data_IF_230863868971
#
_entry.id   IF_230863868971
#
_cell.length_a   1.000
_cell.length_b   1.000
_cell.length_c   1.000
_cell.angle_alpha   90.00
_cell.angle_beta   90.00
_cell.angle_gamma   90.00
#
_symmetry.space_group_name_H-M   'P 1'
#
loop_
_entity.id
_entity.type
_entity.pdbx_description
1 polymer ?
#
# COMPACT_ATOMS: atom_id res chain seq x y z
N UNK A 1 16.83 37.52 -75.24
CA UNK A 1 17.13 37.02 -73.84
C UNK A 1 16.64 36.01 -73.31
N UNK A 2 15.58 35.13 -73.87
CA UNK A 2 14.64 34.77 -72.83
C UNK A 2 14.84 32.61 -73.42
N UNK A 3 15.58 32.56 -74.33
CA UNK A 3 15.94 31.11 -74.23
C UNK A 3 17.09 30.43 -73.46
N UNK A 4 18.23 31.35 -73.41
CA UNK A 4 18.88 30.38 -72.28
C UNK A 4 19.11 30.06 -71.01
N UNK A 5 17.86 31.41 -70.67
CA UNK A 5 17.53 31.73 -68.81
C UNK A 5 16.68 30.38 -68.77
N UNK A 6 15.85 30.01 -69.82
CA UNK A 6 14.87 28.90 -69.77
C UNK A 6 15.40 27.30 -69.51
N UNK A 7 16.18 27.51 -70.57
CA UNK A 7 17.13 25.88 -70.65
C UNK A 7 17.95 26.01 -69.15
N UNK A 8 18.77 27.11 -68.55
CA UNK A 8 19.49 26.78 -67.34
C UNK A 8 18.59 26.71 -66.37
N UNK A 9 17.18 26.85 -66.50
CA UNK A 9 16.59 26.66 -64.89
C UNK A 9 15.81 25.61 -65.42
N UNK A 10 15.45 24.84 -66.65
CA UNK A 10 15.39 23.50 -66.98
C UNK A 10 16.05 22.35 -66.67
N UNK A 11 17.62 22.92 -66.62
CA UNK A 11 18.67 22.19 -66.46
C UNK A 11 18.67 22.21 -65.25
N UNK A 12 18.43 23.12 -64.12
CA UNK A 12 18.52 23.19 -62.75
C UNK A 12 17.78 22.30 -62.05
N UNK A 13 16.33 22.60 -62.87
CA UNK A 13 15.30 22.04 -62.03
C UNK A 13 15.28 20.55 -62.09
N UNK A 14 15.85 19.77 -63.29
CA UNK A 14 16.25 18.24 -63.45
C UNK A 14 17.46 17.67 -62.39
N UNK A 15 18.18 18.71 -62.15
CA UNK A 15 19.30 18.48 -61.50
C UNK A 15 18.70 18.75 -59.95
N UNK A 16 17.82 19.39 -59.47
CA UNK A 16 17.38 19.17 -58.14
C UNK A 16 16.83 17.60 -58.24
N UNK A 17 16.04 17.39 -58.89
CA UNK A 17 15.52 16.31 -58.97
C UNK A 17 16.33 15.20 -58.87
N UNK A 18 16.81 14.98 -59.68
CA UNK A 18 17.91 13.84 -59.29
C UNK A 18 18.71 13.84 -57.87
N UNK A 19 19.30 15.23 -57.58
CA UNK A 19 19.84 15.08 -56.15
C UNK A 19 18.79 14.65 -55.33
N UNK A 20 17.37 15.17 -55.44
CA UNK A 20 16.22 14.88 -54.47
C UNK A 20 16.19 13.37 -54.10
N UNK A 21 16.18 12.53 -55.71
CA UNK A 21 15.86 10.99 -55.75
C UNK A 21 17.24 10.19 -55.24
N UNK A 22 18.27 10.62 -55.68
CA UNK A 22 19.85 10.50 -54.98
C UNK A 22 19.54 9.96 -53.44
N UNK A 23 19.17 11.64 -52.31
CA UNK A 23 19.31 12.03 -51.38
C UNK A 23 18.00 10.63 -50.98
N UNK A 24 17.08 10.80 -51.12
CA UNK A 24 15.60 9.89 -50.93
C UNK A 24 16.30 8.34 -51.44
N UNK A 25 16.92 7.76 -51.90
CA UNK A 25 17.15 6.73 -52.18
C UNK A 25 18.27 6.12 -50.92
N UNK A 26 19.37 7.18 -50.50
CA UNK A 26 20.26 6.58 -49.87
C UNK A 26 19.19 7.12 -47.85
N UNK A 27 19.05 7.84 -47.86
CA UNK A 27 17.92 7.69 -46.33
C UNK A 27 16.83 6.77 -46.47
N UNK A 28 16.44 5.88 -47.86
CA UNK A 28 15.45 4.99 -47.74
C UNK A 28 16.50 3.22 -47.38
N UNK A 29 17.49 3.41 -47.85
CA UNK A 29 18.74 2.45 -47.64
C UNK A 29 19.18 2.39 -45.87
N UNK A 30 19.50 3.64 -45.48
CA UNK A 30 19.89 3.93 -44.07
C UNK A 30 18.49 3.63 -43.46
N UNK A 31 17.35 4.18 -43.44
CA UNK A 31 16.66 3.56 -43.13
C UNK A 31 15.96 2.30 -42.74
N UNK A 32 15.79 1.83 -44.10
CA UNK A 32 15.86 0.11 -43.79
C UNK A 32 17.13 -1.03 -42.92
N UNK A 33 18.14 -0.40 -43.09
CA UNK A 33 19.32 -0.55 -42.44
C UNK A 33 19.51 -0.62 -40.68
N UNK A 34 18.49 0.54 -40.72
CA UNK A 34 18.47 0.87 -39.20
C UNK A 34 17.18 0.06 -38.38
N UNK A 35 16.35 0.32 -39.50
CA UNK A 35 14.89 -0.89 -39.12
C UNK A 35 15.06 -2.35 -38.99
N UNK A 36 16.22 -2.93 -39.84
CA UNK A 36 16.86 -4.07 -39.55
C UNK A 36 17.52 -4.57 -38.72
N UNK A 37 18.61 -3.46 -38.19
CA UNK A 37 18.81 -3.35 -36.56
C UNK A 37 18.59 -3.67 -35.77
N UNK A 38 17.61 -2.56 -35.46
CA UNK A 38 16.41 -2.48 -34.18
C UNK A 38 15.87 -3.93 -34.42
N UNK A 39 15.11 -4.64 -35.35
CA UNK A 39 14.10 -5.42 -35.67
C UNK A 39 14.96 -6.67 -34.82
N UNK A 40 16.27 -7.06 -35.71
CA UNK A 40 17.37 -7.90 -35.17
C UNK A 40 17.18 -8.00 -33.63
N UNK A 41 18.11 -6.89 -32.97
CA UNK A 41 18.04 -6.65 -31.40
C UNK A 41 16.99 -6.93 -30.79
N UNK A 42 15.66 -6.35 -31.29
CA UNK A 42 14.47 -6.75 -30.19
C UNK A 42 14.18 -8.34 -30.61
N UNK A 43 14.50 -9.03 -31.37
CA UNK A 43 14.30 -10.67 -31.57
C UNK A 43 15.55 -11.17 -30.77
N UNK A 44 16.40 -10.76 -30.72
CA UNK A 44 17.73 -11.18 -29.70
C UNK A 44 16.80 -11.35 -28.09
N UNK A 45 16.44 -9.90 -28.04
CA UNK A 45 16.29 -9.76 -26.39
C UNK A 45 14.42 -10.16 -26.07
N UNK A 46 14.10 -10.29 -27.22
CA UNK A 46 13.00 -11.19 -27.26
C UNK A 46 13.14 -12.77 -26.99
N UNK A 47 13.90 -13.34 -27.79
CA UNK A 47 14.16 -14.95 -27.13
C UNK A 47 15.06 -14.84 -25.89
N UNK A 48 15.73 -14.11 -25.21
CA UNK A 48 15.85 -14.05 -23.93
C UNK A 48 14.98 -13.55 -23.10
N UNK A 49 13.85 -13.19 -23.40
CA UNK A 49 12.22 -12.99 -22.37
C UNK A 49 12.81 -11.65 -21.79
N UNK A 50 13.56 -10.52 -22.13
CA UNK A 50 13.83 -9.19 -22.21
C UNK A 50 12.82 -8.49 -22.41
N UNK A 51 11.54 -8.78 -22.06
CA UNK A 51 10.48 -7.96 -22.96
C UNK A 51 10.41 -6.64 -23.21
N UNK A 52 11.11 -6.34 -22.18
CA UNK A 52 11.29 -4.52 -22.35
C UNK A 52 11.71 -4.05 -23.03
N UNK A 53 13.18 -4.35 -23.34
CA UNK A 53 14.06 -4.02 -24.12
C UNK A 53 13.55 -4.77 -25.68
N UNK A 54 12.81 -5.87 -25.53
CA UNK A 54 12.78 -6.12 -27.01
C UNK A 54 11.46 -5.13 -27.70
N UNK A 55 10.76 -4.87 -26.94
CA UNK A 55 9.51 -3.71 -27.76
C UNK A 55 10.24 -2.58 -27.36
N UNK A 56 11.18 -1.62 -26.63
CA UNK A 56 12.29 -0.88 -27.45
C UNK A 56 12.71 -0.75 -28.69
N UNK A 57 13.35 -1.69 -28.64
CA UNK A 57 13.82 -1.76 -29.95
C UNK A 57 13.35 -2.07 -31.14
N UNK A 58 12.00 -2.52 -31.68
CA UNK A 58 10.61 -3.11 -32.17
C UNK A 58 10.54 -1.60 -32.43
N UNK A 59 10.08 -1.16 -31.49
CA UNK A 59 9.79 0.68 -31.57
C UNK A 59 9.85 1.21 -32.67
N UNK A 60 11.67 1.47 -32.22
CA UNK A 60 12.58 2.02 -32.74
C UNK A 60 12.84 1.60 -34.29
N UNK A 61 12.49 -0.12 -34.51
CA UNK A 61 11.98 -0.51 -35.54
C UNK A 61 11.34 0.21 -36.55
N UNK A 62 9.87 0.40 -35.30
CA UNK A 62 8.20 0.63 -36.53
C UNK A 62 8.84 2.39 -36.80
N UNK A 63 9.40 3.01 -35.81
CA UNK A 63 9.42 3.94 -36.10
C UNK A 63 9.99 4.78 -37.95
N UNK A 64 10.83 3.80 -38.21
CA UNK A 64 11.38 3.91 -39.29
C UNK A 64 10.03 2.86 -40.70
N UNK A 65 9.68 2.43 -39.85
CA UNK A 65 8.62 0.94 -40.87
C UNK A 65 7.27 1.41 -40.18
N UNK A 66 6.51 2.87 -40.10
CA UNK A 66 5.49 2.31 -39.76
C UNK A 66 4.12 1.50 -40.08
N UNK A 67 4.03 1.37 -41.41
CA UNK A 67 3.38 0.29 -41.90
C UNK A 67 3.75 -1.11 -42.07
N UNK A 68 4.91 -1.28 -41.16
CA UNK A 68 5.36 -2.93 -41.29
C UNK A 68 4.19 -4.23 -40.64
N UNK A 69 3.59 -5.18 -41.20
CA UNK A 69 3.15 -5.89 -40.59
C UNK A 69 3.94 -6.74 -39.91
N UNK A 70 5.35 -7.34 -40.03
CA UNK A 70 5.95 -7.87 -39.36
C UNK A 70 6.64 -7.34 -38.47
N UNK A 71 6.80 -6.05 -37.92
CA UNK A 71 7.20 -5.22 -37.00
C UNK A 71 5.48 -5.36 -35.83
N UNK A 72 4.78 -5.00 -36.28
CA UNK A 72 3.77 -5.18 -35.52
C UNK A 72 3.19 -6.28 -35.29
N UNK A 73 3.38 -7.53 -35.64
CA UNK A 73 3.25 -8.60 -34.83
C UNK A 73 4.26 -9.24 -34.25
N UNK A 74 5.78 -8.85 -34.31
CA UNK A 74 6.71 -8.59 -33.68
C UNK A 74 6.56 -8.07 -31.89
N UNK A 75 5.82 -6.92 -32.03
CA UNK A 75 5.14 -5.99 -31.04
C UNK A 75 4.51 -6.77 -30.06
N UNK A 76 3.35 -7.29 -31.09
CA UNK A 76 2.21 -8.05 -30.12
C UNK A 76 2.57 -9.00 -29.94
N UNK A 77 2.89 -9.82 -30.09
CA UNK A 77 3.50 -11.37 -29.73
C UNK A 77 4.04 -10.81 -28.32
N UNK A 78 5.52 -10.22 -28.78
CA UNK A 78 6.29 -9.54 -27.30
C UNK A 78 4.92 -8.94 -25.75
N UNK A 79 4.04 -8.20 -26.40
CA UNK A 79 3.34 -7.83 -25.56
C UNK A 79 2.29 -8.74 -24.87
N UNK A 80 1.84 -9.68 -25.78
CA UNK A 80 1.14 -11.15 -25.06
C UNK A 80 2.24 -11.98 -24.42
N UNK A 81 3.50 -11.83 -24.82
CA UNK A 81 4.29 -12.26 -23.55
C UNK A 81 4.85 -12.09 -22.51
N UNK A 82 4.96 -10.71 -22.34
CA UNK A 82 4.82 -9.67 -21.16
C UNK A 82 3.89 -10.00 -20.31
N UNK A 83 2.77 -9.65 -20.82
CA UNK A 83 1.33 -9.94 -20.24
C UNK A 83 0.97 -11.25 -19.39
N UNK A 84 1.54 -12.56 -20.43
CA UNK A 84 1.69 -13.94 -19.99
C UNK A 84 2.89 -13.51 -18.49
N UNK A 85 3.91 -13.37 -18.72
CA UNK A 85 4.54 -13.25 -17.58
C UNK A 85 4.25 -12.84 -15.82
N UNK A 86 3.64 -11.27 -16.15
CA UNK A 86 3.28 -10.22 -15.74
C UNK A 86 2.17 -11.57 -14.86
N UNK A 87 1.28 -11.71 -15.45
CA UNK A 87 0.08 -12.97 -14.72
C UNK A 87 0.42 -13.54 -14.18
N UNK A 88 1.46 -14.47 -14.25
CA UNK A 88 1.89 -15.91 -13.81
C UNK A 88 3.04 -15.18 -13.00
N UNK A 89 3.19 -13.82 -12.23
CA UNK A 89 3.97 -13.59 -11.30
C UNK A 89 2.89 -13.00 -10.39
N UNK A 90 1.85 -12.51 -10.71
CA UNK A 90 0.69 -11.87 -10.15
C UNK A 90 0.15 -13.25 -9.35
N UNK A 91 -0.28 -13.66 -9.99
CA UNK A 91 -0.87 -15.27 -9.39
C UNK A 91 -0.07 -16.12 -8.60
N UNK A 92 1.55 -16.11 -8.79
CA UNK A 92 2.53 -16.30 -7.76
C UNK A 92 2.28 -15.25 -6.51
N UNK A 93 2.31 -14.44 -6.54
CA UNK A 93 2.51 -13.44 -5.53
C UNK A 93 1.49 -13.57 -4.37
N UNK A 94 0.18 -13.76 -5.50
CA UNK A 94 -0.90 -14.08 -4.40
C UNK A 94 -1.24 -15.22 -3.69
N UNK A 95 -0.45 -16.49 -4.56
CA UNK A 95 -0.62 -17.24 -3.45
C UNK A 95 0.49 -17.39 -2.29
N UNK A 96 2.47 -16.65 -2.42
CA UNK A 96 2.56 -16.93 -1.26
C UNK A 96 1.73 -16.23 -0.07
N UNK A 97 0.78 -15.07 -0.67
CA UNK A 97 0.12 -14.20 0.27
C UNK A 97 -0.71 -14.96 0.88
N UNK A 98 -1.69 -15.58 0.69
CA UNK A 98 -2.33 -16.90 0.87
C UNK A 98 -1.82 -17.82 2.09
N UNK A 99 -0.50 -18.55 1.35
CA UNK A 99 0.21 -18.78 2.40
C UNK A 99 0.77 -18.20 3.63
N UNK A 100 0.98 -17.22 4.02
CA UNK A 100 1.11 -15.73 5.01
C UNK A 100 2.39 -15.55 4.84
N UNK A 101 3.38 -15.62 3.18
CA UNK A 101 4.64 -15.56 2.77
C UNK A 101 4.59 -14.08 1.96
N UNK A 102 4.29 -13.00 3.52
CA UNK A 102 3.82 -12.28 2.71
C UNK A 102 5.13 -11.11 2.71
N UNK A 103 6.42 -11.20 2.94
CA UNK A 103 7.87 -10.70 1.96
C UNK A 103 7.71 -10.72 0.80
N UNK A 104 7.64 -12.43 0.74
CA UNK A 104 7.66 -13.14 -0.88
C UNK A 104 6.82 -12.59 -1.82
N UNK A 105 5.31 -12.72 -1.26
CA UNK A 105 4.56 -11.62 -1.99
C UNK A 105 4.58 -10.65 -2.51
N UNK A 106 5.17 -9.83 -1.20
CA UNK A 106 5.46 -8.23 -1.70
C UNK A 106 6.44 -8.07 -2.45
N UNK A 107 7.75 -9.05 -2.73
CA UNK A 107 8.85 -9.37 -3.72
C UNK A 107 8.03 -9.38 -4.91
N UNK A 108 7.25 -10.79 -4.92
CA UNK A 108 7.18 -10.97 -6.42
C UNK A 108 6.04 -10.35 -7.08
N UNK A 109 5.17 -9.51 -6.51
CA UNK A 109 4.31 -8.53 -7.01
C UNK A 109 5.08 -6.93 -7.43
N UNK A 110 6.12 -6.97 -6.79
CA UNK A 110 7.23 -5.94 -7.04
C UNK A 110 7.69 -5.92 -8.50
N UNK A 111 8.21 -7.67 -8.70
CA UNK A 111 8.65 -7.79 -9.88
C UNK A 111 7.60 -7.59 -10.76
N UNK A 112 6.50 -7.95 -11.19
CA UNK A 112 5.54 -7.69 -11.83
C UNK A 112 4.74 -6.57 -12.19
N UNK A 113 5.41 -5.28 -10.92
CA UNK A 113 4.57 -4.13 -11.39
C UNK A 113 5.87 -3.49 -12.31
N UNK A 114 7.25 -3.74 -11.80
CA UNK A 114 8.54 -3.67 -12.90
C UNK A 114 8.04 -3.31 -13.99
N UNK A 115 7.01 -4.83 -14.31
CA UNK A 115 6.95 -5.00 -15.78
C UNK A 115 5.56 -4.51 -16.27
N UNK A 116 4.77 -4.10 -15.63
CA UNK A 116 3.72 -3.32 -15.91
C UNK A 116 3.36 -1.91 -14.82
N UNK A 117 4.20 -0.87 -15.22
CA UNK A 117 4.61 -0.02 -14.35
C UNK A 117 3.13 1.06 -14.51
N UNK A 118 1.78 0.60 -15.32
CA UNK A 118 0.76 1.58 -15.37
C UNK A 118 -0.52 0.39 -14.97
N UNK A 119 -0.23 -0.77 -14.03
CA UNK A 119 -1.41 -1.42 -14.13
C UNK A 119 -1.96 -0.54 -12.68
N UNK A 120 -3.34 0.07 -12.64
CA UNK A 120 -3.58 0.41 -11.34
C UNK A 120 -4.03 -0.69 -10.34
N UNK A 121 -4.81 -2.07 -10.88
CA UNK A 121 -5.16 -2.87 -10.23
C UNK A 121 -3.55 -3.47 -8.76
N UNK A 122 -2.43 -3.36 -10.43
CA UNK A 122 -1.56 -4.36 -9.68
C UNK A 122 -1.16 -3.19 -8.33
N UNK A 123 -0.86 -1.78 -8.54
CA UNK A 123 -0.46 -0.76 -7.89
C UNK A 123 -1.69 -0.84 -6.28
N UNK A 124 -2.57 -0.69 -6.26
CA UNK A 124 -3.62 -1.28 -5.14
C UNK A 124 -3.37 -2.13 -5.03
N UNK A 125 -3.01 -3.57 -5.29
CA UNK A 125 -3.15 -4.88 -4.74
C UNK A 125 -2.19 -4.80 -4.07
N UNK A 126 -0.70 -4.51 -4.38
CA UNK A 126 0.72 -4.23 -3.39
C UNK A 126 0.46 -3.26 -2.61
N UNK A 127 -0.08 -2.28 -2.91
CA UNK A 127 -0.60 -1.07 -1.33
C UNK A 127 -0.76 -1.85 -0.59
N UNK A 128 -2.34 -2.85 -0.75
CA UNK A 128 -3.29 -3.53 0.11
C UNK A 128 -2.15 -4.30 0.69
N UNK A 129 -1.30 -5.01 0.72
CA UNK A 129 -0.67 -6.04 0.94
C UNK A 129 0.21 -5.57 1.60
N UNK A 130 1.45 -4.38 1.22
CA UNK A 130 1.78 -3.53 2.10
C UNK A 130 1.81 -3.24 3.59
N UNK A 131 -0.01 -2.60 3.46
CA UNK A 131 -0.45 -2.23 4.40
C UNK A 131 -0.79 -3.19 5.53
N UNK A 132 -1.41 -4.32 5.12
CA UNK A 132 -1.20 -5.12 5.35
C UNK A 132 -0.30 -5.94 6.47
N UNK A 133 0.87 -5.93 5.84
CA UNK A 133 2.20 -6.13 6.55
C UNK A 133 2.43 -5.43 7.78
N UNK A 134 2.24 -4.05 7.52
CA UNK A 134 2.60 -3.10 8.27
C UNK A 134 1.54 -2.97 9.82
N UNK A 135 0.33 -3.11 9.25
CA UNK A 135 -0.84 -3.55 10.65
C UNK A 135 -0.44 -4.74 11.17
N UNK A 136 0.37 -5.88 10.72
CA UNK A 136 0.62 -6.82 11.53
C UNK A 136 1.91 -6.51 12.29
N UNK A 137 2.67 -5.69 11.73
CA UNK A 137 3.86 -5.03 12.82
C UNK A 137 3.64 -4.32 13.57
N UNK A 138 2.81 -3.84 13.21
CA UNK A 138 2.08 -2.45 14.16
C UNK A 138 1.30 -3.54 15.25
N UNK A 139 0.60 -4.49 15.12
CA UNK A 139 -0.19 -5.03 16.23
C UNK A 139 0.40 -5.96 16.81
N UNK A 140 1.81 -6.67 16.16
CA UNK A 140 2.61 -7.19 17.12
C UNK A 140 3.47 -6.77 18.14
N UNK A 141 3.75 -5.36 17.64
CA UNK A 141 5.00 -4.45 18.65
C UNK A 141 3.65 -4.18 19.48
N UNK A 142 2.39 -3.23 19.41
CA UNK A 142 1.57 -3.15 20.05
C UNK A 142 1.29 -3.98 21.06
N UNK A 143 1.39 -5.31 21.22
CA UNK A 143 1.25 -6.25 22.18
C UNK A 143 1.95 -6.49 23.24
N UNK A 144 3.58 -6.66 22.12
CA UNK A 144 4.62 -6.62 23.35
C UNK A 144 4.43 -5.48 24.33
N UNK A 145 4.33 -4.47 23.44
CA UNK A 145 4.09 -3.06 24.94
C UNK A 145 2.63 -2.87 25.86
N UNK A 146 1.60 -3.57 25.33
CA UNK A 146 0.59 -3.76 26.43
C UNK A 146 1.22 -4.67 27.07
N UNK A 147 1.75 -5.74 26.86
CA UNK A 147 2.51 -6.62 27.75
C UNK A 147 3.02 -6.28 28.64
N UNK A 148 4.04 -5.35 28.46
CA UNK A 148 5.04 -3.99 29.37
C UNK A 148 4.71 -3.17 30.24
N UNK A 149 3.23 -3.61 30.00
CA UNK A 149 2.40 -1.82 30.75
C UNK A 149 2.32 -0.66 30.48
N UNK A 150 3.05 -0.75 28.97
CA UNK A 150 3.44 0.70 27.91
C UNK A 150 2.20 0.89 27.00
N UNK A 151 0.98 0.76 27.97
CA UNK A 151 -0.05 1.04 26.74
C UNK A 151 -0.34 2.26 26.15
N UNK A 152 -0.32 3.23 27.13
CA UNK A 152 0.03 4.74 25.99
C UNK A 152 0.62 4.43 24.58
N UNK A 153 1.71 3.78 24.68
CA UNK A 153 2.31 3.41 22.95
C UNK A 153 2.10 2.79 22.48
N UNK A 154 0.85 1.70 23.34
CA UNK A 154 0.68 0.50 22.55
C UNK A 154 -0.53 1.02 22.00
N UNK A 155 -1.26 1.99 22.85
CA UNK A 155 -2.32 2.54 21.57
C UNK A 155 -2.24 3.51 20.42
N UNK A 156 -1.46 4.06 20.89
CA UNK A 156 -1.12 4.84 19.51
C UNK A 156 -0.61 3.69 18.44
N UNK A 157 0.39 2.83 18.73
CA UNK A 157 0.04 1.49 17.44
C UNK A 157 -1.00 1.08 16.83
N UNK A 158 -1.86 0.81 18.12
CA UNK A 158 -3.20 0.07 17.60
C UNK A 158 -4.28 1.19 16.60
N UNK A 159 -4.00 2.57 17.58
CA UNK A 159 -4.89 3.40 16.31
C UNK A 159 -4.31 3.73 15.00
N UNK A 160 -2.45 3.49 15.27
CA UNK A 160 -2.16 3.92 13.57
C UNK A 160 -2.51 2.62 12.38
N UNK A 161 -2.80 1.26 13.46
CA UNK A 161 -2.91 0.61 12.39
C UNK A 161 -4.29 0.69 12.27
N UNK A 162 -5.55 0.72 13.24
CA UNK A 162 -6.76 1.13 12.81
C UNK A 162 -7.27 2.10 11.61
N UNK A 163 -6.26 3.17 11.88
CA UNK A 163 -6.41 4.05 10.30
C UNK A 163 -6.08 3.65 8.54
N UNK A 164 -5.11 2.81 9.02
CA UNK A 164 -4.99 1.84 7.96
C UNK A 164 -6.03 0.46 7.30
N UNK A 165 -6.61 0.11 8.37
CA UNK A 165 -7.74 -0.93 8.01
C UNK A 165 -9.10 -0.63 9.11
N UNK A 166 -9.71 0.57 8.72
CA UNK A 166 -10.51 0.93 9.76
C UNK A 166 -11.98 -0.38 9.79
N UNK A 167 -12.02 -1.38 9.38
CA UNK A 167 -13.37 -2.11 9.09
C UNK A 167 -12.36 -3.29 10.21
N UNK A 168 -11.13 -3.72 10.70
CA UNK A 168 -10.96 -4.27 11.51
C UNK A 168 -11.60 -4.67 12.75
N UNK A 169 -12.85 -5.10 13.01
CA UNK A 169 -13.46 -5.19 14.36
C UNK A 169 -11.60 -5.63 15.23
N UNK A 170 -10.97 -6.25 14.90
CA UNK A 170 -10.04 -6.96 15.68
C UNK A 170 -8.88 -6.13 16.15
N UNK A 171 -8.38 -4.95 15.68
CA UNK A 171 -8.00 -3.24 16.25
C UNK A 171 -8.94 -2.60 17.00
N UNK A 172 -10.40 -2.89 16.51
CA UNK A 172 -11.16 -2.10 17.77
C UNK A 172 -10.70 -2.62 18.91
N UNK A 173 -11.21 -3.81 19.03
CA UNK A 173 -10.98 -4.55 20.35
C UNK A 173 -9.63 -4.64 21.19
N UNK A 174 -8.56 -4.58 20.39
CA UNK A 174 -7.23 -4.31 21.27
C UNK A 174 -6.90 -2.90 21.46
N UNK A 175 -7.63 -1.84 20.73
CA UNK A 175 -7.68 -0.15 20.86
C UNK A 175 -8.87 0.01 22.50
N UNK A 176 -9.93 -0.37 22.54
CA UNK A 176 -10.73 -0.78 23.84
C UNK A 176 -10.27 -1.49 24.84
N UNK A 177 -9.43 -2.70 24.51
CA UNK A 177 -8.52 -3.47 25.95
C UNK A 177 -7.69 -2.48 26.53
N UNK A 178 -7.01 -1.82 25.32
CA UNK A 178 -5.55 -1.01 25.87
C UNK A 178 -6.48 0.61 26.68
N UNK A 179 -7.25 0.92 26.08
CA UNK A 179 -8.38 2.14 27.02
C UNK A 179 -8.40 1.86 28.16
N UNK A 180 -8.60 0.99 28.47
CA UNK A 180 -9.11 -0.55 29.59
C UNK A 180 -7.93 -0.53 30.16
N UNK A 181 -7.04 -0.96 29.96
CA UNK A 181 -5.77 -1.49 30.88
C UNK A 181 -5.14 0.12 31.03
N UNK A 182 -5.21 1.12 30.37
CA UNK A 182 -5.01 2.91 30.66
C UNK A 182 -5.34 3.49 32.07
N UNK A 183 -7.07 2.69 31.71
CA UNK A 183 -8.10 3.47 33.36
C UNK A 183 -8.65 4.63 32.08
N UNK A 184 -8.42 4.67 30.71
CA UNK A 184 -9.37 6.00 30.25
C UNK A 184 -10.04 6.12 29.56
N UNK A 185 -10.98 4.87 29.81
CA UNK A 185 -12.06 4.64 29.70
C UNK A 185 -12.68 4.68 30.95
N UNK A 186 -13.49 6.34 30.80
CA UNK A 186 -14.26 6.75 32.13
C UNK A 186 -15.96 6.18 31.58
N UNK A 187 -15.90 4.98 32.35
CA UNK A 187 -16.84 4.41 32.28
C UNK A 187 -18.23 5.27 33.43
N UNK A 188 -19.06 6.01 31.98
CA UNK A 188 -20.28 6.92 32.76
C UNK A 188 -21.01 5.83 33.35
N UNK A 189 -21.50 6.23 34.92
CA UNK A 189 -22.51 5.35 35.15
C UNK A 189 -23.98 6.21 34.95
N UNK A 190 -24.90 5.38 35.39
CA UNK A 190 -26.18 5.49 35.35
C UNK A 190 -26.37 6.66 36.26
N UNK A 191 -27.57 7.33 36.32
CA UNK A 191 -28.16 8.22 37.39
C UNK A 191 -28.15 7.63 38.48
N UNK A 192 -28.71 5.81 38.85
CA UNK A 192 -28.99 5.20 39.95
C UNK A 192 -27.74 4.93 40.56
N UNK A 193 -26.67 4.15 39.59
CA UNK A 193 -25.56 4.02 40.26
C UNK A 193 -24.65 5.06 40.48
N UNK A 194 -24.69 6.31 39.98
CA UNK A 194 -23.99 7.58 40.17
C UNK A 194 -24.52 7.88 41.70
N UNK A 195 -25.99 8.01 41.79
CA UNK A 195 -26.33 8.11 43.07
C UNK A 195 -26.45 7.28 44.19
N UNK A 196 -26.14 5.91 44.07
CA UNK A 196 -25.36 5.27 45.03
C UNK A 196 -23.93 5.33 45.52
N UNK A 197 -23.52 5.77 44.25
CA UNK A 197 -21.60 6.06 44.20
C UNK A 197 -21.68 7.17 45.78
N UNK A 198 -22.67 8.35 45.32
CA UNK A 198 -22.38 9.73 46.28
C UNK A 198 -22.76 9.53 47.66
N UNK A 199 -24.34 8.44 47.96
CA UNK A 199 -24.23 7.70 49.14
C UNK A 199 -23.14 7.32 49.78
N UNK A 200 -22.59 6.40 48.81
CA UNK A 200 -21.22 5.92 49.58
C UNK A 200 -20.10 6.94 50.00
N UNK A 201 -19.92 8.11 48.91
CA UNK A 201 -19.45 9.54 49.46
C UNK A 201 -19.63 9.93 50.71
N UNK A 202 -21.00 10.05 50.94
CA UNK A 202 -21.41 10.99 52.01
C UNK A 202 -21.48 10.10 53.17
N UNK A 203 -21.64 8.73 53.16
CA UNK A 203 -21.02 7.89 54.17
C UNK A 203 -19.24 7.74 54.68
N UNK A 204 -18.83 7.49 54.13
CA UNK A 204 -17.10 7.38 53.88
C UNK A 204 -17.18 9.20 54.43
N UNK A 205 -17.30 10.11 54.09
CA UNK A 205 -16.78 11.60 54.76
C UNK A 205 -17.57 11.52 56.43
N UNK A 206 -18.80 10.70 56.63
CA UNK A 206 -19.28 10.51 57.76
C UNK A 206 -18.91 9.45 58.62
N UNK A 207 -17.32 9.07 58.56
CA UNK A 207 -16.44 8.36 58.64
C UNK A 207 -16.89 6.63 58.63
N UNK A 208 -18.00 6.66 58.25
CA UNK A 208 -18.60 5.08 58.15
C UNK A 208 -17.56 4.27 57.01
N UNK A 209 -16.49 3.96 57.07
CA UNK A 209 -15.70 3.91 55.84
C UNK A 209 -16.38 1.96 55.69
N UNK A 210 -16.62 1.97 56.80
CA UNK A 210 -16.83 0.37 56.35
C UNK A 210 -18.37 -0.24 54.85
N UNK A 211 -19.40 0.91 55.58
CA UNK A 211 -20.35 0.92 55.08
C UNK A 211 -20.23 1.64 53.67
N UNK A 212 -19.20 2.17 53.09
CA UNK A 212 -19.08 2.74 52.42
C UNK A 212 -18.23 2.24 51.17
N UNK A 213 -17.45 1.03 51.59
CA UNK A 213 -16.90 0.12 50.85
C UNK A 213 -18.08 -0.83 50.41
N UNK A 214 -18.82 -1.17 51.39
CA UNK A 214 -19.77 -2.22 50.80
C UNK A 214 -20.58 -1.73 49.61
N UNK A 215 -20.81 -0.49 49.63
CA UNK A 215 -21.49 -0.03 48.08
C UNK A 215 -20.58 0.44 47.22
N UNK A 216 -19.46 0.66 47.44
CA UNK A 216 -18.53 0.84 46.05
C UNK A 216 -18.03 -0.35 45.88
N UNK A 217 -18.21 -1.89 46.53
CA UNK A 217 -17.94 -2.91 46.19
C UNK A 217 -18.80 -3.49 45.31
N UNK A 218 -19.83 -3.28 45.89
CA UNK A 218 -21.03 -3.93 44.65
C UNK A 218 -21.20 -3.43 43.16
N UNK A 219 -21.03 -1.44 43.58
CA UNK A 219 -20.27 -0.85 42.25
C UNK A 219 -20.19 -1.54 41.26
N UNK A 220 -18.49 -1.82 42.20
CA UNK A 220 -17.43 -2.26 41.57
C UNK A 220 -17.85 -3.88 40.40
N UNK A 221 -18.62 -4.40 40.72
CA UNK A 221 -19.42 -5.50 39.88
C UNK A 221 -19.91 -5.09 38.43
N UNK A 222 -20.78 -3.95 38.21
CA UNK A 222 -21.19 -3.32 37.59
C UNK A 222 -20.01 -1.95 36.62
N UNK A 223 -19.02 -1.81 37.68
CA UNK A 223 -18.25 -0.79 37.14
C UNK A 223 -16.63 -1.14 37.51
N UNK A 224 -16.34 -2.33 36.88
CA UNK A 224 -15.02 -2.91 37.44
C UNK A 224 -13.81 -1.88 37.08
N UNK A 225 -13.88 -1.48 36.23
CA UNK A 225 -12.61 -0.17 35.60
C UNK A 225 -13.31 1.11 35.65
N UNK A 226 -14.14 1.80 36.81
CA UNK A 226 -14.15 3.67 36.55
C UNK A 226 -13.19 3.95 37.75
N UNK A 227 -11.78 4.45 37.26
CA UNK A 227 -11.24 4.99 38.05
C UNK A 227 -11.23 5.75 39.37
N UNK A 228 -12.63 6.44 39.10
CA UNK A 228 -13.04 7.25 40.34
C UNK A 228 -13.96 5.74 41.66
N UNK A 229 -14.58 5.01 41.43
CA UNK A 229 -14.72 4.33 42.26
C UNK A 229 -13.47 3.16 42.62
N UNK A 230 -12.49 2.67 42.29
CA UNK A 230 -11.59 1.97 42.55
C UNK A 230 -10.56 3.23 43.68
N UNK A 231 -10.24 4.31 43.05
CA UNK A 231 -10.13 5.02 44.33
C UNK A 231 -10.59 5.49 45.24
N UNK A 232 -11.67 5.37 45.26
CA UNK A 232 -12.54 5.69 45.93
C UNK A 232 -12.57 3.95 47.07
N UNK A 233 -12.33 3.19 47.10
CA UNK A 233 -12.24 1.62 47.78
C UNK A 233 -11.20 1.38 48.17
N UNK A 234 -10.06 2.03 47.46
CA UNK A 234 -8.73 1.93 47.97
C UNK A 234 -8.45 3.07 49.69
N UNK A 235 -8.93 4.46 48.94
CA UNK A 235 -9.09 5.37 50.03
C UNK A 235 -9.80 4.76 51.26
N UNK A 236 -11.11 4.30 51.30
CA UNK A 236 -11.89 3.25 51.85
C UNK A 236 -11.14 2.46 53.19
N UNK A 237 -10.57 1.49 52.19
CA UNK A 237 -9.97 0.41 52.78
C UNK A 237 -8.48 0.96 53.55
N UNK A 238 -8.15 1.94 53.12
CA UNK A 238 -6.70 2.66 53.97
C UNK A 238 -7.45 3.39 55.12
N UNK A 239 -8.41 4.18 55.24
CA UNK A 239 -9.32 4.17 56.50
C UNK A 239 -9.43 3.46 57.69
N UNK A 240 -9.93 2.29 57.12
CA UNK A 240 -10.09 1.27 58.07
C UNK A 240 -9.18 0.88 58.39
N UNK A 241 -7.85 0.57 57.78
CA UNK A 241 -6.79 -0.03 58.27
C UNK A 241 -6.40 0.87 59.23
N UNK A 242 -6.33 1.83 58.99
CA UNK A 242 -6.12 3.40 60.26
C UNK A 242 -6.44 3.49 61.09
N UNK A 243 -8.12 3.20 61.46
CA UNK A 243 -9.18 3.45 62.55
C UNK A 243 -9.12 2.18 63.51
N UNK A 244 -8.64 0.80 62.88
CA UNK A 244 -8.48 -0.39 63.85
C UNK A 244 -7.21 -0.25 64.50
#
# INVERSE_FOLDING_TARGET
ENTNELIEKDLAQKQQEEIAKAVNKELEKENQTYMKLHFDKGTLFLQKNQFTDALVEFNLALERAPGSPVIKEAIATTERRLEAQVRVLVSKGRKQFQEGNYSEALQTLSEALVLAPEDPKLKDEIKTLANRIKIQQYVEQALQLYDLGNYQQALSLFEEAFKMDPSNKRLKDYIERTKRGMGVVEQEMDQESERRYIRGVDLFLAGRYQEALNIWKDLEQKYPYSKKLQEAIRSAEDRLKKTK
#
